data_IF_967839916508
#
_entry.id   IF_967839916508
#
_cell.length_a   1.000
_cell.length_b   1.000
_cell.length_c   1.000
_cell.angle_alpha   90.00
_cell.angle_beta   90.00
_cell.angle_gamma   90.00
#
_symmetry.space_group_name_H-M   'P 1'
#
loop_
_entity.id
_entity.type
_entity.pdbx_description
1 polymer ?
#
# COMPACT_ATOMS: atom_id res chain seq x y z
N UNK A 1 -0.89 -21.67 10.30
CA UNK A 1 -1.30 -20.95 9.14
C UNK A 1 -0.48 -21.14 8.10
N UNK A 2 -0.39 -21.07 6.40
CA UNK A 2 0.61 -21.04 5.84
C UNK A 2 1.12 -19.36 5.68
N UNK A 3 2.98 -19.52 5.68
CA UNK A 3 2.92 -18.67 5.59
C UNK A 3 2.98 -17.37 4.54
N UNK A 4 2.64 -17.67 3.63
CA UNK A 4 1.71 -17.01 2.40
C UNK A 4 0.61 -16.90 2.59
N UNK A 5 -0.26 -17.02 3.69
CA UNK A 5 -1.60 -16.35 3.73
C UNK A 5 -1.59 -15.29 4.62
N UNK A 6 -0.29 -15.15 5.55
CA UNK A 6 -0.29 -13.99 6.45
C UNK A 6 0.56 -13.00 5.78
N UNK A 7 1.39 -13.00 4.70
CA UNK A 7 2.09 -12.16 3.89
C UNK A 7 1.24 -11.31 2.71
N UNK A 8 -0.25 -12.39 2.50
CA UNK A 8 -1.05 -11.72 1.64
C UNK A 8 -1.88 -10.68 2.55
N UNK A 9 -2.36 -11.09 3.82
CA UNK A 9 -3.18 -10.29 4.78
C UNK A 9 -2.53 -9.23 5.22
N UNK A 10 -1.10 -9.44 5.19
CA UNK A 10 -0.51 -8.12 5.83
C UNK A 10 0.29 -6.97 4.88
N UNK A 11 0.12 -7.22 3.68
CA UNK A 11 0.23 -6.78 2.26
C UNK A 11 -0.77 -6.08 1.95
N UNK A 12 -2.53 -6.67 1.92
CA UNK A 12 -3.39 -6.14 1.86
C UNK A 12 -4.14 -4.45 3.54
N UNK A 13 -3.47 -5.16 4.50
CA UNK A 13 -3.94 -4.44 5.31
C UNK A 13 -2.90 -3.09 5.15
N UNK A 14 -1.92 -3.31 4.48
CA UNK A 14 -0.88 -2.14 4.70
C UNK A 14 -1.25 -1.14 3.14
N UNK A 15 -1.53 -1.92 2.36
CA UNK A 15 -2.14 -1.11 0.76
C UNK A 15 -3.98 -0.22 1.59
N UNK A 16 -4.28 -1.20 1.84
CA UNK A 16 -5.82 -0.37 2.96
C UNK A 16 -5.06 0.77 3.48
N UNK A 17 -4.85 0.70 4.86
CA UNK A 17 -4.13 1.59 5.48
C UNK A 17 -3.65 2.76 4.97
N UNK A 18 -2.21 2.43 3.95
CA UNK A 18 -2.14 3.32 2.98
C UNK A 18 -3.17 4.35 2.36
N UNK A 19 -4.37 3.42 1.65
CA UNK A 19 -4.90 4.10 0.35
C UNK A 19 -5.89 5.50 1.91
N UNK A 20 -6.90 5.01 2.65
CA UNK A 20 -7.28 5.32 3.95
C UNK A 20 -6.62 6.80 4.09
N UNK A 21 -5.02 6.84 4.66
CA UNK A 21 -4.23 8.16 4.90
C UNK A 21 -4.23 8.41 3.24
N UNK A 22 -4.23 8.37 2.51
CA UNK A 22 -3.75 8.84 0.90
C UNK A 22 -5.06 9.83 1.06
N UNK A 23 -6.11 9.52 1.37
CA UNK A 23 -7.79 9.93 1.04
C UNK A 23 -7.58 11.03 2.13
N UNK A 24 -7.14 10.78 3.25
CA UNK A 24 -7.44 11.89 4.67
C UNK A 24 -6.56 12.36 4.83
N UNK A 25 -5.19 12.74 3.86
CA UNK A 25 -4.27 13.39 3.53
C UNK A 25 -4.72 14.46 2.70
N UNK A 26 -5.38 14.39 1.86
CA UNK A 26 -5.68 14.92 0.15
C UNK A 26 -7.05 15.87 1.16
N UNK A 27 -7.97 15.27 1.54
CA UNK A 27 -8.78 16.21 1.91
C UNK A 27 -9.10 17.05 3.55
N UNK A 28 -8.23 16.81 4.29
CA UNK A 28 -7.60 17.20 5.22
C UNK A 28 -6.44 18.88 5.20
N UNK A 29 -6.08 18.86 4.00
CA UNK A 29 -5.65 20.02 3.43
C UNK A 29 -6.37 21.66 3.42
N UNK A 30 -6.63 22.68 3.74
CA UNK A 30 -6.90 23.78 3.50
C UNK A 30 -6.66 24.62 1.93
N UNK A 31 -5.13 24.37 1.82
CA UNK A 31 -4.24 25.17 1.06
C UNK A 31 -4.29 24.25 -0.64
N UNK A 32 -4.44 24.86 -1.47
CA UNK A 32 -4.41 24.09 -2.88
C UNK A 32 -3.23 23.47 -2.78
N UNK A 33 -2.23 24.07 -2.40
CA UNK A 33 -0.56 22.85 -2.16
C UNK A 33 -0.38 22.16 -1.48
N UNK A 34 -1.57 21.61 -0.60
CA UNK A 34 -1.17 21.01 0.28
C UNK A 34 -2.00 19.56 -0.56
N UNK A 35 -2.88 20.05 -1.77
CA UNK A 35 -3.47 18.73 -2.72
C UNK A 35 -2.28 18.27 -4.03
N UNK A 36 -1.07 19.05 -3.67
CA UNK A 36 -0.30 18.67 -4.92
C UNK A 36 0.48 17.19 -4.00
N UNK A 37 0.88 17.99 -2.81
CA UNK A 37 1.47 16.33 -1.94
C UNK A 37 0.49 15.40 -2.14
N UNK A 38 -0.77 15.00 -2.43
CA UNK A 38 -1.36 14.35 -3.01
C UNK A 38 -1.20 13.42 -3.80
N UNK A 39 -0.60 13.91 -4.72
CA UNK A 39 0.07 12.90 -6.25
C UNK A 39 0.66 11.94 -5.99
N UNK A 40 1.92 12.21 -4.42
CA UNK A 40 2.97 11.14 -4.29
C UNK A 40 2.19 10.42 -3.49
N UNK A 41 0.68 10.52 -3.18
CA UNK A 41 0.12 9.61 -2.18
C UNK A 41 -0.55 8.30 -3.34
N UNK A 42 -0.85 8.43 -4.16
CA UNK A 42 -1.59 7.79 -5.28
C UNK A 42 -0.57 6.66 -5.82
N UNK A 43 1.07 7.38 -5.79
CA UNK A 43 1.77 5.92 -6.17
C UNK A 43 2.70 5.11 -4.83
N UNK A 44 2.00 5.41 -3.77
CA UNK A 44 2.23 4.25 -2.64
C UNK A 44 1.35 2.78 -2.47
N UNK A 45 0.11 3.07 -2.82
CA UNK A 45 -0.46 1.38 -2.53
C UNK A 45 -0.21 0.98 -3.87
N UNK A 46 -0.20 1.13 -4.91
CA UNK A 46 0.47 -0.05 -6.01
C UNK A 46 2.01 -0.21 -6.06
N UNK A 47 2.52 0.80 -5.19
CA UNK A 47 4.09 0.37 -4.61
C UNK A 47 3.70 -1.00 -3.88
N UNK A 48 3.12 -0.90 -2.41
CA UNK A 48 2.78 -1.78 -1.42
C UNK A 48 2.56 -3.39 -2.16
N UNK A 49 1.48 -2.77 -2.89
CA UNK A 49 0.88 -4.07 -4.06
C UNK A 49 2.12 -4.88 -4.93
N UNK A 50 3.00 -4.19 -5.34
CA UNK A 50 4.01 -4.65 -6.32
C UNK A 50 5.12 -5.11 -5.14
N UNK A 51 5.75 -4.78 -4.19
CA UNK A 51 6.31 -5.18 -3.18
C UNK A 51 5.71 -6.84 -2.53
N UNK A 52 4.38 -7.00 -2.13
CA UNK A 52 3.91 -8.16 -1.54
C UNK A 52 3.81 -9.41 -2.39
N UNK A 53 3.20 -8.65 -3.83
CA UNK A 53 3.42 -10.14 -5.39
C UNK A 53 4.84 -10.46 -5.08
N UNK A 54 5.77 -9.02 -4.82
CA UNK A 54 7.36 -9.85 -5.38
C UNK A 54 7.39 -10.92 -3.53
N UNK A 55 7.07 -10.69 -2.91
CA UNK A 55 7.48 -11.40 -1.45
C UNK A 55 6.75 -12.73 -1.71
N UNK A 56 5.18 -12.90 -1.73
CA UNK A 56 4.62 -14.12 -2.68
C UNK A 56 5.25 -14.82 -3.54
N UNK A 57 5.41 -14.08 -4.31
CA UNK A 57 6.04 -14.93 -5.48
C UNK A 57 7.83 -15.59 -5.30
N UNK A 58 8.15 -15.04 -4.49
CA UNK A 58 9.72 -15.21 -4.10
C UNK A 58 9.68 -16.76 -3.05
N UNK A 59 8.92 -16.51 -2.19
CA UNK A 59 7.85 -17.75 -1.18
C UNK A 59 7.54 -19.24 -2.15
N UNK A 60 6.54 -18.91 -3.08
CA UNK A 60 6.03 -19.80 -4.09
C UNK A 60 7.55 -20.15 -4.46
N UNK A 61 8.92 -20.03 -4.76
CA UNK A 61 10.14 -20.24 -5.48
C UNK A 61 10.70 -21.37 -4.34
N UNK A 62 10.53 -20.75 -2.75
CA UNK A 62 11.00 -21.68 -1.99
C UNK A 62 10.47 -23.25 -1.26
N UNK A 63 9.65 -23.06 -2.16
CA UNK A 63 8.88 -24.39 -1.67
C UNK A 63 9.10 -25.39 -2.83
#
# INVERSE_FOLDING_TARGET
MKSTTILRLTTLLAAGVSLVLSVWLYFSGDADEDRLNGIFVGVWVPSILALGNFLISSESRRN
#
